data_IF_042840794168
#
_entry.id   IF_042840794168
#
_cell.length_a   1.000
_cell.length_b   1.000
_cell.length_c   1.000
_cell.angle_alpha   90.00
_cell.angle_beta   90.00
_cell.angle_gamma   90.00
#
_symmetry.space_group_name_H-M   'P 1'
#
loop_
_entity.id
_entity.type
_entity.pdbx_description
1 polymer ?
#
# COMPACT_ATOMS: atom_id res chain seq x y z
N UNK A 1 -2.20 12.25 -18.17
CA UNK A 1 -3.04 11.81 -17.03
C UNK A 1 -2.96 10.95 -16.53
N UNK A 2 -2.66 9.27 -16.68
CA UNK A 2 -2.43 8.29 -16.40
C UNK A 2 -1.13 8.11 -15.09
N UNK A 3 -0.06 9.26 -15.25
CA UNK A 3 0.95 9.22 -14.40
C UNK A 3 0.52 10.09 -13.54
N UNK A 4 -0.78 11.08 -13.32
CA UNK A 4 -0.51 11.91 -12.32
C UNK A 4 -1.42 10.99 -11.41
N UNK A 5 -2.66 10.10 -12.05
CA UNK A 5 -3.35 9.21 -11.17
C UNK A 5 -2.94 8.12 -9.59
N UNK A 6 -1.68 7.65 -10.47
CA UNK A 6 -0.63 7.38 -9.24
C UNK A 6 0.33 7.53 -8.85
N UNK A 7 1.12 8.98 -9.48
CA UNK A 7 1.49 9.70 -8.44
C UNK A 7 0.62 10.16 -7.08
N UNK A 8 -0.28 10.46 -7.09
CA UNK A 8 -0.54 11.03 -5.89
C UNK A 8 -0.70 9.72 -4.73
N UNK A 9 -0.95 8.53 -4.96
CA UNK A 9 -0.63 7.11 -4.31
C UNK A 9 0.89 7.26 -3.96
N UNK A 10 1.41 6.96 -4.68
CA UNK A 10 3.22 7.17 -4.59
C UNK A 10 3.65 8.19 -3.72
N UNK A 11 2.76 9.30 -3.83
CA UNK A 11 3.37 10.70 -2.78
C UNK A 11 2.85 10.31 -1.08
N UNK A 12 1.40 9.83 -1.18
CA UNK A 12 1.12 9.66 -0.33
C UNK A 12 2.00 8.23 0.68
N UNK A 13 2.51 6.95 -0.28
CA UNK A 13 3.26 6.01 0.37
C UNK A 13 4.41 6.52 0.87
N UNK A 14 5.35 7.63 -0.04
CA UNK A 14 6.81 8.31 0.54
C UNK A 14 6.10 9.41 2.11
N UNK A 15 5.55 9.70 1.66
CA UNK A 15 4.55 10.86 3.26
C UNK A 15 4.89 10.08 4.42
N UNK A 16 4.03 8.80 4.61
CA UNK A 16 3.74 7.62 5.65
C UNK A 16 5.11 7.05 5.67
N UNK A 17 5.67 6.60 4.52
CA UNK A 17 7.39 6.11 5.42
C UNK A 17 8.35 6.93 6.11
N UNK A 18 7.76 8.02 6.02
CA UNK A 18 8.55 9.46 6.79
C UNK A 18 9.53 9.78 6.04
N UNK A 19 10.46 11.03 6.19
CA UNK A 19 11.33 11.24 5.75
C UNK A 19 12.77 10.49 6.12
N UNK A 20 12.84 9.29 6.69
CA UNK A 20 13.55 8.40 7.95
C UNK A 20 14.16 7.32 6.48
N UNK A 21 15.53 6.71 6.28
CA UNK A 21 15.58 6.03 5.76
C UNK A 21 15.57 4.33 5.94
N UNK A 22 14.80 3.40 5.33
CA UNK A 22 14.90 2.28 5.24
C UNK A 22 15.66 1.75 6.51
N UNK A 23 15.04 1.00 6.90
CA UNK A 23 15.49 0.25 8.44
C UNK A 23 16.58 -0.68 7.82
N UNK A 24 16.38 -1.64 6.66
CA UNK A 24 17.13 -2.53 6.64
C UNK A 24 18.33 -2.26 5.26
N UNK A 25 19.30 -3.39 5.57
CA UNK A 25 19.92 -2.70 4.72
C UNK A 25 20.15 -4.03 3.46
N UNK A 26 20.76 -3.93 1.83
CA UNK A 26 20.48 -4.73 1.02
C UNK A 26 19.17 -4.43 -0.03
N UNK A 27 19.61 -5.05 -1.53
CA UNK A 27 18.16 -4.52 -1.90
C UNK A 27 17.24 -5.13 -1.75
N UNK A 28 17.29 -6.59 -1.37
CA UNK A 28 16.20 -7.86 -1.01
C UNK A 28 15.60 -6.88 -0.12
N UNK A 29 16.10 -6.94 1.14
CA UNK A 29 15.73 -6.47 2.75
C UNK A 29 14.41 -5.05 2.26
N UNK A 30 15.05 -4.18 1.56
CA UNK A 30 14.81 -2.68 0.89
C UNK A 30 13.57 -3.10 0.86
N UNK A 31 13.48 -4.40 -0.79
CA UNK A 31 12.61 -4.33 -1.30
C UNK A 31 11.42 -4.77 -0.65
N UNK A 32 11.33 -6.08 0.32
CA UNK A 32 10.21 -6.28 1.08
C UNK A 32 10.12 -5.37 2.26
N UNK A 33 10.54 -4.66 2.75
CA UNK A 33 10.12 -2.84 3.38
C UNK A 33 9.44 -2.38 2.92
N UNK A 34 9.57 -2.02 1.14
CA UNK A 34 8.65 -1.25 0.46
C UNK A 34 7.49 -2.02 0.47
N UNK A 35 7.82 -3.15 -0.09
CA UNK A 35 6.53 -4.27 -0.16
C UNK A 35 5.44 -4.10 0.69
N UNK A 36 5.92 -4.27 2.59
CA UNK A 36 5.26 -4.17 3.39
C UNK A 36 3.99 -2.85 3.04
N UNK A 37 4.96 -1.16 3.29
CA UNK A 37 4.44 -0.20 2.85
C UNK A 37 3.35 0.32 2.29
N UNK A 38 3.53 -0.39 0.79
CA UNK A 38 2.50 -0.73 -0.46
C UNK A 38 1.46 -1.70 0.42
N UNK A 39 1.34 -2.52 0.88
CA UNK A 39 0.35 -3.27 1.26
C UNK A 39 -0.45 -2.57 2.49
N UNK A 40 0.47 -1.70 3.27
CA UNK A 40 -0.28 -1.59 4.03
C UNK A 40 -1.29 0.17 3.96
N UNK A 41 -0.41 0.33 2.84
CA UNK A 41 -1.41 1.72 2.08
C UNK A 41 -2.06 0.74 1.34
N UNK A 42 -2.42 -0.25 0.70
CA UNK A 42 -3.49 -0.57 -0.42
C UNK A 42 -4.94 -0.99 0.94
N UNK A 43 -4.33 -1.69 2.04
CA UNK A 43 -5.79 -2.39 2.84
C UNK A 43 -6.00 -1.02 3.16
N UNK A 44 -5.44 -0.01 3.91
CA UNK A 44 -5.83 1.43 4.50
C UNK A 44 -6.86 2.04 3.60
N UNK A 45 -6.30 1.82 1.98
CA UNK A 45 -7.33 2.64 1.30
C UNK A 45 -8.34 1.76 0.58
N UNK A 46 -8.59 0.41 0.75
CA UNK A 46 -9.43 -0.76 0.48
C UNK A 46 -10.58 -0.36 1.59
N UNK A 47 -9.79 -0.66 2.52
CA UNK A 47 -11.00 -0.68 3.98
C UNK A 47 -11.56 0.87 3.68
N UNK A 48 -10.81 1.87 3.29
CA UNK A 48 -11.35 3.34 3.08
C UNK A 48 -12.87 3.72 1.93
N UNK A 49 -12.68 2.81 1.35
CA UNK A 49 -13.52 2.45 -0.60
C UNK A 49 -14.37 1.76 0.32
N UNK A 50 -14.66 0.23 0.74
CA UNK A 50 -15.52 -0.69 1.05
C UNK A 50 -15.70 -1.16 2.33
N UNK A 51 -14.91 -0.30 3.41
CA UNK A 51 -15.21 -0.96 5.12
C UNK A 51 -14.84 -2.06 5.25
N UNK A 52 -14.45 -2.52 6.15
CA UNK A 52 -14.25 -3.75 6.46
C UNK A 52 -14.67 -4.59 6.33
N UNK A 53 -16.32 -4.85 6.13
CA UNK A 53 -16.84 -5.83 6.01
C UNK A 53 -17.04 -5.83 4.62
N UNK A 54 -17.07 -5.25 3.94
CA UNK A 54 -17.32 -4.76 2.15
C UNK A 54 -16.35 -5.25 1.67
N UNK A 55 -15.07 -5.00 2.13
CA UNK A 55 -13.43 -5.51 1.58
C UNK A 55 -13.16 -7.57 1.71
N UNK A 56 -13.82 -7.56 2.94
CA UNK A 56 -14.02 -9.00 3.61
C UNK A 56 -14.62 -10.01 2.09
N UNK A 57 -15.87 -9.53 2.17
CA UNK A 57 -16.86 -9.69 1.36
C UNK A 57 -15.78 -10.17 -0.39
N UNK A 58 -15.63 -8.76 -0.49
CA UNK A 58 -14.72 -8.91 -2.17
C UNK A 58 -13.78 -10.00 -2.12
N UNK A 59 -12.77 -9.99 -1.29
CA UNK A 59 -11.99 -10.78 -1.05
C UNK A 59 -12.70 -12.00 -1.16
N UNK A 60 -13.34 -12.61 -0.07
CA UNK A 60 -14.00 -13.86 -0.05
C UNK A 60 -14.43 -14.43 -1.72
N UNK A 61 -15.21 -13.27 -2.42
CA UNK A 61 -15.71 -13.62 -3.79
C UNK A 61 -15.01 -13.99 -4.95
N UNK A 62 -13.76 -13.15 -4.65
CA UNK A 62 -12.79 -13.09 -5.74
C UNK A 62 -12.09 -14.61 -5.88
N UNK A 63 -11.43 -15.11 -4.46
CA UNK A 63 -10.80 -15.81 -4.21
C UNK A 63 -11.68 -17.87 -3.94
N UNK A 64 -12.77 -17.49 -3.58
CA UNK A 64 -13.79 -18.36 -3.00
C UNK A 64 -14.32 -19.43 -4.19
#
# INVERSE_FOLDING_TARGET
MRKQTVEHPFGTIKMWMGATHFLMRKFKNVSTEMSLHILAYNLKRMISIWGTTGLIFQLQEQYG
#
